data_IF_820783298508
#
_entry.id   IF_820783298508
#
_cell.length_a   1.000
_cell.length_b   1.000
_cell.length_c   1.000
_cell.angle_alpha   90.00
_cell.angle_beta   90.00
_cell.angle_gamma   90.00
#
_symmetry.space_group_name_H-M   'P 1'
#
loop_
_entity.id
_entity.type
_entity.pdbx_description
1 polymer ?
#
# COMPACT_ATOMS: atom_id res chain seq x y z
N UNK A 1 14.76 8.64 9.97
CA UNK A 1 15.32 9.34 8.21
C UNK A 1 14.56 10.58 8.25
N UNK A 2 14.39 10.92 7.04
CA UNK A 2 13.72 12.13 5.86
C UNK A 2 13.06 11.11 5.24
N UNK A 3 12.06 11.57 5.11
CA UNK A 3 11.00 10.22 3.55
C UNK A 3 11.09 11.62 2.80
N UNK A 4 9.91 10.57 1.80
CA UNK A 4 9.87 11.60 0.43
C UNK A 4 8.19 12.50 0.99
N UNK A 5 8.56 13.73 0.37
CA UNK A 5 7.84 14.44 0.46
C UNK A 5 6.93 15.09 -0.50
N UNK A 6 5.76 14.87 -0.64
CA UNK A 6 4.84 15.79 -2.07
C UNK A 6 4.72 15.07 -3.24
N UNK A 7 5.10 13.68 -2.94
CA UNK A 7 4.87 13.23 -4.30
C UNK A 7 3.74 12.85 -5.06
N UNK A 8 3.54 13.10 -6.32
CA UNK A 8 2.49 12.53 -7.07
C UNK A 8 2.50 11.22 -8.01
N UNK A 9 1.54 10.60 -7.33
CA UNK A 9 1.17 9.69 -8.72
C UNK A 9 -0.12 9.42 -9.03
N UNK A 10 -0.06 9.92 -10.57
CA UNK A 10 -1.28 10.28 -11.25
C UNK A 10 -1.34 9.99 -12.38
N UNK A 11 -2.74 9.56 -12.90
CA UNK A 11 -2.82 9.09 -14.29
C UNK A 11 -2.37 7.77 -14.70
N UNK A 12 -1.72 7.13 -13.84
CA UNK A 12 -1.19 5.93 -14.34
C UNK A 12 -1.20 4.56 -14.35
N UNK A 13 -0.84 3.77 -14.99
CA UNK A 13 -0.92 2.31 -15.12
C UNK A 13 -0.19 1.50 -14.44
N UNK A 14 -0.25 0.75 -13.21
CA UNK A 14 0.12 0.14 -12.30
C UNK A 14 -0.11 -1.34 -12.35
N UNK A 15 0.96 -2.02 -12.58
CA UNK A 15 0.52 -3.77 -12.96
C UNK A 15 1.14 -4.62 -13.07
N UNK A 16 1.21 -6.02 -12.85
CA UNK A 16 1.77 -6.93 -13.01
C UNK A 16 2.98 -7.04 -11.73
N UNK A 17 3.18 -6.52 -10.69
CA UNK A 17 4.02 -6.66 -9.84
C UNK A 17 3.79 -7.69 -9.22
N UNK A 18 5.15 -8.54 -8.67
CA UNK A 18 5.20 -9.14 -8.14
C UNK A 18 4.91 -9.52 -6.54
N UNK A 19 4.57 -8.05 -5.81
CA UNK A 19 4.56 -8.34 -4.61
C UNK A 19 3.70 -6.90 -4.54
N UNK A 20 3.36 -6.13 -3.59
CA UNK A 20 2.32 -4.34 -3.86
C UNK A 20 2.70 -3.93 -4.84
N UNK A 21 1.82 -3.39 -5.52
CA UNK A 21 1.60 -2.56 -6.75
C UNK A 21 2.44 -1.39 -6.66
N UNK A 22 2.47 -0.88 -5.28
CA UNK A 22 2.71 0.51 -5.04
C UNK A 22 3.06 0.82 -3.88
N UNK A 23 4.03 0.68 -3.01
CA UNK A 23 4.54 0.91 -1.69
C UNK A 23 5.25 2.16 -1.16
N UNK A 24 4.16 2.72 -0.31
CA UNK A 24 4.37 4.24 0.26
C UNK A 24 5.19 4.04 1.55
N UNK A 25 6.23 3.87 2.05
CA UNK A 25 6.91 3.80 3.17
C UNK A 25 7.98 4.59 3.27
N UNK A 26 8.60 4.68 4.72
CA UNK A 26 9.43 5.25 5.14
C UNK A 26 9.19 6.78 5.41
N UNK A 27 8.37 7.17 6.60
CA UNK A 27 8.17 8.77 6.95
C UNK A 27 7.51 9.53 5.29
N UNK A 28 6.95 9.00 4.83
CA UNK A 28 6.37 9.19 3.31
C UNK A 28 5.36 10.59 3.81
N UNK A 29 4.97 11.83 3.68
CA UNK A 29 4.54 12.77 3.77
C UNK A 29 3.84 13.69 2.95
N UNK A 30 2.48 13.74 2.54
CA UNK A 30 2.02 14.34 1.52
C UNK A 30 1.65 14.35 0.27
N UNK A 31 2.22 12.99 0.21
CA UNK A 31 1.92 12.26 -0.81
C UNK A 31 0.12 12.24 -1.68
N UNK A 32 0.22 12.39 -3.38
CA UNK A 32 -0.90 12.59 -3.93
C UNK A 32 -1.21 11.05 -4.91
N UNK A 33 -2.06 9.99 -4.44
CA UNK A 33 -2.05 8.76 -5.59
C UNK A 33 -3.33 9.01 -5.90
N UNK A 34 -3.61 9.20 -7.30
CA UNK A 34 -5.22 9.80 -7.77
C UNK A 34 -5.28 9.46 -9.31
N UNK A 35 -6.35 8.97 -9.64
CA UNK A 35 -6.79 8.40 -11.15
C UNK A 35 -5.76 7.84 -11.51
N UNK A 36 -5.26 6.43 -10.85
CA UNK A 36 -4.52 5.60 -11.18
C UNK A 36 -5.55 4.60 -11.70
N UNK A 37 -4.90 3.10 -12.23
CA UNK A 37 -5.25 2.29 -12.64
C UNK A 37 -4.30 1.30 -12.37
N UNK A 38 -4.62 0.20 -11.24
CA UNK A 38 -3.94 -0.54 -10.59
C UNK A 38 -4.34 -1.95 -10.53
N UNK A 39 -3.26 -2.57 -11.03
CA UNK A 39 -4.43 -4.11 -11.26
C UNK A 39 -3.13 -5.36 -11.55
N UNK A 40 -3.38 -6.69 -10.83
CA UNK A 40 -2.25 -7.54 -10.88
C UNK A 40 -1.24 -7.70 -10.00
N UNK A 41 -1.22 -6.77 -8.75
CA UNK A 41 -0.30 -7.62 -7.66
C UNK A 41 -0.67 -8.55 -6.96
N UNK A 42 0.82 -9.03 -6.56
CA UNK A 42 0.98 -10.36 -6.09
C UNK A 42 1.28 -11.10 -6.93
N UNK A 43 2.09 -10.82 -8.07
CA UNK A 43 1.74 -11.85 -9.14
C UNK A 43 2.53 -13.05 -8.50
N UNK A 44 4.00 -13.22 -7.93
CA UNK A 44 4.32 -14.26 -7.07
C UNK A 44 3.87 -14.96 -6.61
N UNK A 45 2.50 -14.23 -5.97
CA UNK A 45 2.11 -15.11 -4.47
C UNK A 45 0.72 -16.03 -5.17
N UNK A 46 -0.23 -15.08 -5.89
CA UNK A 46 -1.46 -14.93 -6.40
C UNK A 46 -1.73 -15.89 -8.31
N UNK A 47 -0.58 -15.70 -8.67
CA UNK A 47 -0.57 -16.73 -10.16
C UNK A 47 0.91 -17.79 -10.36
N UNK A 48 2.16 -17.38 -9.28
CA UNK A 48 3.30 -18.22 -9.41
C UNK A 48 3.05 -19.59 -8.38
N UNK A 49 1.73 -19.02 -7.06
CA UNK A 49 2.03 -19.78 -6.34
C UNK A 49 2.91 -20.09 -4.95
N UNK A 50 3.86 -18.82 -4.79
CA UNK A 50 4.67 -18.83 -4.13
C UNK A 50 4.29 -18.42 -2.59
N UNK A 51 3.16 -18.75 -2.11
CA UNK A 51 2.87 -19.47 -0.85
C UNK A 51 2.30 -18.32 -0.15
N UNK A 52 3.27 -16.65 0.01
CA UNK A 52 3.01 -15.94 0.65
C UNK A 52 1.35 -15.37 0.30
N UNK A 53 1.07 -13.71 0.86
CA UNK A 53 0.11 -13.40 0.67
C UNK A 53 0.29 -11.84 -0.06
N UNK A 54 1.28 -11.31 -0.70
CA UNK A 54 2.06 -10.00 -0.45
C UNK A 54 0.92 -10.03 -2.01
N UNK A 55 0.00 -8.82 -2.20
CA UNK A 55 -0.87 -8.50 -3.31
C UNK A 55 -1.39 -7.36 -3.15
N UNK A 56 -1.06 -6.39 -2.56
CA UNK A 56 -2.08 -5.30 -2.15
C UNK A 56 -1.60 -4.38 -3.08
N UNK A 57 -2.91 -3.61 -3.42
CA UNK A 57 -2.97 -2.33 -4.55
C UNK A 57 -2.19 -1.40 -4.13
N UNK A 58 -2.14 -0.76 -3.10
CA UNK A 58 -1.09 0.29 -2.01
C UNK A 58 -0.72 0.14 -0.99
N UNK A 59 0.04 0.12 -0.52
CA UNK A 59 1.00 -0.27 0.83
C UNK A 59 1.27 1.23 1.20
N UNK A 60 0.82 1.51 2.54
CA UNK A 60 1.36 2.76 3.13
C UNK A 60 1.85 2.63 4.67
N UNK A 61 3.03 3.52 4.99
CA UNK A 61 3.71 3.36 5.92
C UNK A 61 4.63 1.84 6.18
N UNK A 62 5.05 1.11 7.24
CA UNK A 62 5.82 0.20 7.72
C UNK A 62 5.03 -0.65 9.10
N UNK A 63 4.83 -1.56 8.51
CA UNK A 63 4.43 -2.72 10.12
C UNK A 63 5.56 -2.42 11.04
N UNK A 64 5.38 -2.94 12.12
CA UNK A 64 6.36 -2.69 13.57
C UNK A 64 7.36 -3.60 13.02
N UNK A 65 6.72 -4.94 12.78
CA UNK A 65 7.29 -5.94 12.58
C UNK A 65 8.68 -5.89 11.43
N UNK A 66 8.21 -4.96 10.67
CA UNK A 66 9.10 -4.62 9.21
C UNK A 66 10.35 -3.71 9.36
N UNK A 67 10.55 -3.18 10.60
CA UNK A 67 11.06 -1.88 10.91
C UNK A 67 12.92 -2.64 11.05
N UNK A 68 13.93 -1.37 11.14
CA UNK A 68 14.99 -1.63 11.05
C UNK A 68 15.59 -2.99 10.33
N UNK A 69 16.63 -4.18 10.82
CA UNK A 69 17.26 -4.94 10.81
C UNK A 69 15.99 -5.79 9.58
N UNK A 70 14.67 -5.71 9.62
CA UNK A 70 13.88 -6.28 9.04
C UNK A 70 13.25 -5.68 7.79
N UNK A 71 13.84 -4.53 7.37
CA UNK A 71 13.29 -3.75 6.16
C UNK A 71 13.39 -2.35 6.22
N UNK A 72 13.07 -1.91 7.22
CA UNK A 72 13.32 -0.32 6.92
C UNK A 72 14.57 0.31 7.15
N UNK A 73 14.62 1.31 6.98
CA UNK A 73 16.35 2.00 7.57
C UNK A 73 16.69 1.56 8.61
N UNK A 74 15.67 2.19 9.39
CA UNK A 74 15.96 2.13 11.20
C UNK A 74 14.79 1.71 11.72
N UNK A 75 14.81 1.37 13.43
CA UNK A 75 14.14 0.98 14.11
C UNK A 75 12.49 1.82 14.37
N UNK A 76 12.61 3.11 14.01
CA UNK A 76 11.77 4.02 14.55
C UNK A 76 10.49 3.67 13.51
N UNK A 77 9.27 3.92 14.03
CA UNK A 77 7.95 3.99 13.81
C UNK A 77 7.66 4.58 12.44
N UNK A 78 6.91 3.95 11.51
CA UNK A 78 6.92 5.12 10.15
C UNK A 78 5.76 5.87 10.07
N UNK A 79 5.44 7.01 10.91
CA UNK A 79 5.01 7.85 10.65
C UNK A 79 4.58 8.52 9.39
N UNK A 80 4.14 8.00 8.35
CA UNK A 80 3.52 8.09 7.11
C UNK A 80 2.52 8.91 7.43
N UNK A 81 2.63 10.38 6.68
CA UNK A 81 1.01 10.81 7.29
C UNK A 81 0.77 12.26 6.08
N UNK A 82 -0.36 12.66 6.12
CA UNK A 82 -1.20 13.79 5.58
C UNK A 82 -0.99 13.00 3.57
N UNK A 83 -0.97 11.76 3.63
CA UNK A 83 -1.12 11.29 1.96
C UNK A 83 -2.82 11.18 1.57
N UNK A 84 -2.86 11.53 0.62
CA UNK A 84 -4.38 11.12 0.03
C UNK A 84 -4.15 10.27 -1.05
N UNK A 85 -4.85 9.30 -1.10
CA UNK A 85 -5.23 7.94 -1.98
C UNK A 85 -6.54 7.62 -2.03
N UNK A 86 -6.83 8.68 -3.76
CA UNK A 86 -8.15 8.56 -3.97
C UNK A 86 -8.66 8.75 -5.51
N UNK A 87 -9.63 8.40 -6.03
CA UNK A 87 -10.10 8.28 -7.64
C UNK A 87 -9.27 7.59 -8.24
N UNK A 88 -8.87 6.13 -7.91
CA UNK A 88 -7.88 4.90 -8.17
C UNK A 88 -9.02 3.89 -8.53
N UNK A 89 -9.16 2.86 -9.99
CA UNK A 89 -9.65 1.86 -10.51
C UNK A 89 -8.59 0.68 -9.74
N UNK A 90 -9.00 0.23 -8.83
CA UNK A 90 -8.05 -1.10 -7.99
C UNK A 90 -8.45 -2.48 -8.41
N UNK A 91 -7.93 -2.99 -8.80
CA UNK A 91 -8.23 -4.76 -9.78
C UNK A 91 -7.17 -5.51 -9.15
N UNK A 92 -6.91 -5.54 -7.43
CA UNK A 92 -5.59 -6.51 -7.15
C UNK A 92 -5.13 -7.54 -7.87
N UNK A 93 -6.33 -8.25 -7.79
CA UNK A 93 -5.91 -10.10 -8.01
C UNK A 93 -4.88 -10.49 -6.55
N UNK A 94 -5.03 -10.31 -5.45
CA UNK A 94 -4.22 -10.44 -4.64
C UNK A 94 -4.71 -9.98 -3.79
N UNK A 95 -4.48 -9.08 -2.75
CA UNK A 95 -4.51 -8.77 -1.11
C UNK A 95 -5.54 -7.55 -1.46
N UNK A 96 -5.11 -6.88 -0.06
CA UNK A 96 -6.33 -5.29 -0.50
C UNK A 96 -5.84 -4.35 -0.97
N UNK A 97 -7.23 -3.56 -1.41
CA UNK A 97 -6.45 -2.38 -2.59
C UNK A 97 -5.91 -1.43 -1.83
N UNK A 98 -6.19 -1.59 -0.60
CA UNK A 98 -4.93 -0.35 0.10
C UNK A 98 -4.72 -0.70 1.89
N UNK A 99 -3.80 -0.84 1.86
CA UNK A 99 -3.17 -1.19 3.04
C UNK A 99 -2.55 -0.11 4.04
N UNK A 100 -2.97 0.19 5.33
CA UNK A 100 -2.68 1.19 5.89
C UNK A 100 -1.81 0.66 7.59
N UNK A 101 -0.66 0.63 7.25
CA UNK A 101 0.02 0.34 8.57
C UNK A 101 0.14 0.87 9.54
N UNK A 102 0.26 0.14 10.93
CA UNK A 102 0.77 0.75 12.29
C UNK A 102 1.24 2.04 12.11
N UNK A 103 0.60 3.17 13.16
CA UNK A 103 1.60 4.27 13.10
C UNK A 103 1.51 5.91 12.04
N UNK A 104 1.03 5.20 10.37
CA UNK A 104 0.50 5.50 9.65
C UNK A 104 -0.87 6.70 9.91
N UNK A 105 -0.35 7.92 10.21
CA UNK A 105 -1.05 8.96 10.95
C UNK A 105 -1.92 10.27 9.86
N UNK A 106 -3.47 10.29 10.04
CA UNK A 106 -3.78 11.46 9.33
C UNK A 106 -3.75 11.40 7.82
N UNK A 107 -4.13 10.00 7.64
CA UNK A 107 -4.11 9.96 6.06
C UNK A 107 -5.34 9.24 5.71
N UNK A 108 -5.95 10.07 4.38
CA UNK A 108 -7.03 9.75 3.39
C UNK A 108 -7.16 8.57 2.46
N UNK A 109 -7.99 8.16 2.62
CA UNK A 109 -7.80 6.55 1.62
C UNK A 109 -9.81 7.05 1.27
N UNK A 110 -10.19 7.65 0.26
CA UNK A 110 -11.70 8.10 -0.43
C UNK A 110 -11.65 7.90 -1.57
N UNK A 111 -12.72 7.60 -1.85
CA UNK A 111 -13.20 7.58 -3.43
C UNK A 111 -12.71 6.84 -4.26
N UNK A 112 -12.25 5.68 -3.69
CA UNK A 112 -11.36 4.25 -4.40
C UNK A 112 -12.86 3.70 -5.27
N UNK A 113 -12.18 2.69 -6.41
CA UNK A 113 -13.18 1.58 -6.83
C UNK A 113 -11.90 0.37 -6.72
N UNK A 114 -12.98 -0.76 -6.01
CA UNK A 114 -11.97 -1.41 -4.92
C UNK A 114 -12.46 -2.85 -5.88
N UNK A 115 -11.92 -3.93 -5.91
CA UNK A 115 -12.35 -5.16 -6.54
C UNK A 115 -11.41 -6.46 -7.08
N UNK A 116 -12.16 -7.52 -7.29
CA UNK A 116 -10.94 -8.75 -7.22
C UNK A 116 -10.03 -9.11 -6.99
N UNK A 117 -9.66 -8.97 -5.34
CA UNK A 117 -9.19 -9.50 -4.56
C UNK A 117 -9.60 -10.82 -4.03
N UNK A 118 -8.58 -11.83 -3.84
CA UNK A 118 -8.93 -13.07 -4.06
C UNK A 118 -8.48 -13.72 -2.73
N UNK A 119 -7.55 -13.00 -1.60
CA UNK A 119 -7.45 -13.72 -0.54
C UNK A 119 -8.72 -13.40 0.25
N UNK A 120 -9.24 -14.27 0.96
CA UNK A 120 -10.77 -14.35 1.22
C UNK A 120 -10.60 -13.49 2.67
N UNK A 121 -9.67 -13.37 3.40
CA UNK A 121 -9.71 -13.17 4.14
C UNK A 121 -9.24 -11.29 4.39
N UNK A 122 -9.44 -10.73 3.19
CA UNK A 122 -8.68 -9.43 2.71
C UNK A 122 -10.22 -8.52 2.32
N UNK A 123 -9.85 -7.58 2.12
CA UNK A 123 -11.02 -6.15 2.30
C UNK A 123 -10.43 -5.05 1.28
N UNK A 124 -10.62 -4.43 0.68
CA UNK A 124 -11.04 -3.15 0.15
C UNK A 124 -9.76 -2.04 0.73
N UNK A 125 -9.85 -1.92 1.99
CA UNK A 125 -9.56 -1.23 2.81
C UNK A 125 -8.80 -2.48 4.34
N UNK A 126 -7.89 -2.48 4.65
CA UNK A 126 -7.16 -2.83 6.01
C UNK A 126 -6.54 -1.50 6.58
N UNK A 127 -6.55 -1.24 7.77
CA UNK A 127 -6.01 -0.33 8.62
C UNK A 127 -5.72 -0.38 10.26
N UNK A 128 -4.34 -0.31 10.28
CA UNK A 128 -4.03 -1.07 11.61
C UNK A 128 -4.01 0.25 12.49
N UNK A 129 -4.35 0.17 13.51
CA UNK A 129 -4.27 1.40 14.52
C UNK A 129 -2.97 1.36 15.82
N UNK A 130 -2.31 2.16 15.99
CA UNK A 130 -1.43 1.62 17.41
C UNK A 130 -1.73 2.44 18.40
N UNK A 131 -3.19 3.11 18.86
CA UNK A 131 -3.14 3.57 20.14
C UNK A 131 -3.09 5.26 20.30
#
# INVERSE_FOLDING_TARGET
GNGVGGLRVTGMTLKNAADECLRLRYLVTGAEVNDNTITGCGVADFVFGGGGKNGEGIYLGTAPEQQGSNGAPDAAADVSRNNRIHHNTIVTRGNECVDVKENATNNYVEHNDCSGQRDPSSGGLDARGSG
#
